data_IF_946869678217
#
_entry.id   IF_946869678217
#
_cell.length_a   1.000
_cell.length_b   1.000
_cell.length_c   1.000
_cell.angle_alpha   90.00
_cell.angle_beta   90.00
_cell.angle_gamma   90.00
#
_symmetry.space_group_name_H-M   'P 1'
#
loop_
_entity.id
_entity.type
_entity.pdbx_description
1 polymer ?
#
# COMPACT_ATOMS: atom_id res chain seq x y z
N UNK A 1 -5.02 -8.20 10.64
CA UNK A 1 -6.10 -7.64 11.90
C UNK A 1 -6.06 -6.08 10.80
N UNK A 2 -7.24 -5.64 10.09
CA UNK A 2 -7.35 -4.31 10.04
C UNK A 2 -7.07 -3.52 11.44
N UNK A 3 -6.44 -2.72 11.28
CA UNK A 3 -6.08 -1.50 12.41
C UNK A 3 -6.78 -0.33 11.80
N UNK A 4 -8.34 -0.91 12.52
CA UNK A 4 -9.12 0.32 12.45
C UNK A 4 -8.71 1.82 13.40
N UNK A 5 -8.55 2.70 12.71
CA UNK A 5 -8.38 3.89 13.33
C UNK A 5 -9.16 4.00 14.06
N UNK A 6 -9.29 4.60 15.34
CA UNK A 6 -10.15 4.93 16.17
C UNK A 6 -10.95 6.60 16.21
N UNK A 7 -12.42 6.46 15.79
CA UNK A 7 -13.13 7.45 15.84
C UNK A 7 -12.77 8.59 17.01
N UNK A 8 -13.05 9.73 16.09
CA UNK A 8 -12.39 11.08 16.60
C UNK A 8 -13.39 11.29 18.03
N UNK A 9 -14.62 10.85 18.01
CA UNK A 9 -15.04 11.01 19.36
C UNK A 9 -14.31 10.12 20.50
N UNK A 10 -13.68 8.78 20.10
CA UNK A 10 -12.95 7.82 20.97
C UNK A 10 -11.74 8.72 21.45
N UNK A 11 -11.06 8.99 20.57
CA UNK A 11 -9.85 9.90 20.62
C UNK A 11 -10.20 10.76 21.58
N UNK A 12 -11.25 11.88 21.40
CA UNK A 12 -11.47 12.82 22.45
C UNK A 12 -11.98 12.31 23.99
N UNK A 13 -12.59 11.38 23.40
CA UNK A 13 -13.30 11.11 25.20
C UNK A 13 -11.68 10.31 26.16
N UNK A 14 -10.87 9.46 25.34
CA UNK A 14 -9.57 9.08 25.91
C UNK A 14 -9.01 10.06 26.48
N UNK A 15 -8.74 11.27 25.44
CA UNK A 15 -7.55 12.64 25.62
C UNK A 15 -8.11 12.98 26.79
N UNK A 16 -9.72 13.21 27.17
CA UNK A 16 -10.37 13.94 28.27
C UNK A 16 -9.73 12.76 29.89
N UNK A 17 -10.10 11.73 29.60
CA UNK A 17 -9.65 10.85 30.44
C UNK A 17 -8.24 10.98 31.15
N UNK A 18 -7.50 10.99 30.34
CA UNK A 18 -6.17 10.96 30.28
C UNK A 18 -5.71 12.56 30.78
N UNK A 19 -6.28 13.36 30.80
CA UNK A 19 -5.83 14.56 31.13
C UNK A 19 -5.80 14.54 32.85
N UNK A 20 -6.89 13.45 33.53
CA UNK A 20 -7.16 13.70 34.60
C UNK A 20 -5.41 12.92 35.65
N UNK A 21 -4.58 12.70 34.30
CA UNK A 21 -3.58 11.86 35.00
C UNK A 21 -2.19 12.26 34.49
N UNK A 22 -2.33 13.63 33.87
CA UNK A 22 -1.14 14.22 33.37
C UNK A 22 -0.65 15.65 33.86
N UNK A 23 0.15 15.40 34.01
CA UNK A 23 1.01 16.94 34.98
C UNK A 23 0.95 18.37 34.12
N UNK A 24 0.47 19.35 34.58
CA UNK A 24 -0.54 20.32 34.29
C UNK A 24 0.33 21.46 32.85
N UNK A 25 1.02 20.69 31.94
CA UNK A 25 1.63 21.16 31.10
C UNK A 25 1.65 20.24 30.03
N UNK A 26 1.37 18.75 30.37
CA UNK A 26 1.28 17.74 29.49
C UNK A 26 0.15 17.03 28.74
N UNK A 27 0.10 17.83 27.58
CA UNK A 27 -0.95 17.41 26.43
C UNK A 27 -1.15 15.69 25.75
N UNK A 28 -1.75 14.71 26.17
CA UNK A 28 -1.89 13.35 25.31
C UNK A 28 -2.17 13.94 24.14
N UNK A 29 -1.77 13.44 22.90
CA UNK A 29 -2.23 13.71 21.56
C UNK A 29 -2.13 12.40 21.06
N UNK A 30 -3.29 11.90 20.00
CA UNK A 30 -3.02 10.58 19.81
C UNK A 30 -2.73 10.75 18.22
N UNK A 31 -1.62 10.27 17.73
CA UNK A 31 -0.98 10.25 16.21
C UNK A 31 -1.75 8.51 16.00
N UNK A 32 -2.54 8.53 14.71
CA UNK A 32 -2.85 7.19 13.82
C UNK A 32 -1.51 6.63 13.21
N UNK A 33 -1.17 5.33 13.42
CA UNK A 33 -0.33 4.75 13.08
C UNK A 33 -0.54 4.58 11.52
N UNK A 34 0.52 5.25 10.69
CA UNK A 34 0.82 5.01 9.31
C UNK A 34 1.31 3.72 9.20
N UNK A 35 0.33 2.98 8.69
CA UNK A 35 0.17 1.65 7.77
C UNK A 35 1.21 1.46 6.61
N UNK A 36 2.18 0.52 6.54
CA UNK A 36 3.14 0.47 5.25
C UNK A 36 2.59 -1.40 5.04
N UNK A 37 1.23 -1.57 3.75
CA UNK A 37 1.06 -2.92 3.28
C UNK A 37 2.27 -3.07 2.54
N UNK A 38 2.18 -4.84 2.84
CA UNK A 38 3.63 -5.50 1.83
C UNK A 38 2.58 -6.24 0.78
N UNK A 39 1.93 -6.40 -0.28
CA UNK A 39 1.86 -6.97 -1.28
C UNK A 39 3.08 -7.88 -1.54
N UNK A 40 2.48 -9.56 -2.04
CA UNK A 40 3.58 -10.51 -2.03
C UNK A 40 2.62 -11.23 -3.20
N UNK A 41 3.22 -11.36 -4.31
CA UNK A 41 2.89 -11.83 -5.46
C UNK A 41 4.10 -13.41 -5.92
N UNK A 42 4.03 -14.57 -5.73
CA UNK A 42 5.22 -15.33 -5.51
C UNK A 42 4.58 -16.26 -6.50
N UNK A 43 5.27 -17.04 -7.61
CA UNK A 43 5.62 -17.61 -8.60
C UNK A 43 6.68 -19.39 -7.94
N UNK A 44 5.71 -20.20 -7.38
CA UNK A 44 6.60 -21.62 -6.87
C UNK A 44 6.52 -22.74 -8.03
N UNK A 45 8.06 -23.12 -8.07
CA UNK A 45 8.47 -24.21 -8.78
C UNK A 45 8.71 -25.28 -8.34
N UNK A 46 7.98 -26.46 -8.36
CA UNK A 46 8.36 -27.45 -7.99
C UNK A 46 8.22 -28.86 -8.34
N UNK A 47 9.01 -29.87 -7.84
CA UNK A 47 9.27 -31.01 -8.34
C UNK A 47 7.81 -32.14 -8.28
N UNK A 48 7.46 -32.48 -9.35
CA UNK A 48 5.95 -33.30 -9.31
C UNK A 48 6.58 -34.56 -8.91
N UNK A 49 7.94 -35.00 -9.25
CA UNK A 49 8.07 -36.51 -8.74
C UNK A 49 8.68 -36.42 -7.34
N UNK A 50 8.46 -35.69 -6.70
CA UNK A 50 8.67 -35.52 -5.02
C UNK A 50 7.81 -34.79 -3.87
N UNK A 51 6.22 -34.65 -4.97
CA UNK A 51 5.20 -34.67 -4.73
C UNK A 51 3.60 -35.17 -4.99
N UNK A 52 2.98 -35.79 -4.18
CA UNK A 52 1.75 -35.95 -4.94
C UNK A 52 0.41 -34.61 -5.31
N UNK A 53 1.62 -33.64 -4.54
CA UNK A 53 0.32 -32.35 -4.22
C UNK A 53 0.28 -31.82 -5.88
N UNK A 54 -0.97 -31.39 -5.88
CA UNK A 54 -2.05 -30.54 -7.08
C UNK A 54 -1.34 -29.07 -7.04
N UNK A 55 -0.97 -28.26 -7.96
CA UNK A 55 -0.63 -27.30 -8.12
C UNK A 55 -1.65 -26.05 -6.80
N UNK A 56 -2.88 -26.09 -7.01
CA UNK A 56 -3.00 -25.58 -5.85
C UNK A 56 -3.07 -25.44 -4.45
N UNK A 57 -2.63 -27.22 -3.96
CA UNK A 57 -2.46 -27.62 -3.05
C UNK A 57 -0.85 -27.01 -2.29
N UNK A 58 -0.18 -26.94 -3.47
CA UNK A 58 1.42 -26.58 -3.07
C UNK A 58 1.27 -25.19 -3.14
N UNK A 59 0.43 -24.16 -3.44
CA UNK A 59 0.71 -22.85 -3.56
C UNK A 59 0.20 -22.76 -2.24
N UNK A 60 -1.42 -23.58 -1.73
CA UNK A 60 -1.78 -22.86 -0.15
C UNK A 60 -0.78 -23.73 0.63
N UNK A 61 -0.05 -24.46 0.62
CA UNK A 61 1.17 -25.08 1.51
C UNK A 61 2.25 -23.76 1.53
N UNK A 62 2.68 -23.05 0.69
CA UNK A 62 3.15 -22.04 0.32
C UNK A 62 2.68 -20.55 1.33
N UNK A 63 1.39 -20.35 1.35
CA UNK A 63 0.55 -19.19 1.62
C UNK A 63 0.51 -19.68 3.16
N UNK A 64 0.14 -21.14 3.49
CA UNK A 64 0.28 -21.21 5.35
C UNK A 64 2.04 -21.14 5.72
N UNK A 65 2.65 -21.67 5.00
CA UNK A 65 4.55 -21.13 5.34
C UNK A 65 4.34 -19.50 5.96
N UNK A 66 3.62 -18.78 4.14
CA UNK A 66 4.54 -17.43 4.77
C UNK A 66 2.91 -16.87 6.27
N UNK A 67 1.84 -17.11 6.43
CA UNK A 67 0.96 -16.75 7.32
C UNK A 67 1.92 -17.09 8.65
N UNK A 68 2.70 -18.00 8.51
CA UNK A 68 2.83 -18.56 10.06
C UNK A 68 4.09 -17.68 10.19
N UNK A 69 5.02 -17.50 9.49
CA UNK A 69 5.88 -16.45 9.55
C UNK A 69 5.24 -15.47 9.76
N UNK A 70 4.67 -14.57 9.05
CA UNK A 70 3.97 -12.97 9.28
C UNK A 70 3.54 -13.59 11.26
N UNK A 71 2.93 -14.43 11.33
CA UNK A 71 2.62 -14.62 12.93
C UNK A 71 3.60 -14.51 13.81
N UNK A 72 4.49 -15.65 13.23
CA UNK A 72 5.64 -15.44 13.94
C UNK A 72 6.61 -14.36 14.58
N UNK A 73 7.07 -13.37 13.68
CA UNK A 73 7.47 -12.76 13.09
C UNK A 73 7.59 -11.51 13.92
N UNK A 74 8.24 -10.27 13.97
CA UNK A 74 7.84 -8.58 13.84
C UNK A 74 7.33 -7.87 13.15
N UNK A 75 6.64 -8.47 11.72
CA UNK A 75 6.76 -7.80 10.50
C UNK A 75 5.24 -6.63 10.98
N UNK A 76 4.35 -7.49 11.89
CA UNK A 76 3.04 -7.10 11.97
C UNK A 76 2.93 -5.83 13.31
N UNK A 77 4.05 -5.63 13.82
CA UNK A 77 4.00 -5.11 15.31
C UNK A 77 4.79 -3.94 14.51
N UNK A 78 4.57 -2.39 15.76
CA UNK A 78 5.13 -1.41 15.58
C UNK A 78 6.58 -1.49 15.69
N UNK A 79 6.80 -0.61 14.81
CA UNK A 79 8.40 -0.72 14.02
C UNK A 79 8.87 -2.01 13.45
N UNK A 80 8.10 -2.64 13.02
CA UNK A 80 8.53 -4.35 12.31
C UNK A 80 9.20 -4.31 11.67
N UNK A 81 10.30 -5.46 11.23
CA UNK A 81 10.94 -5.25 10.18
C UNK A 81 11.02 -6.36 8.87
N UNK A 82 10.25 -5.88 7.93
CA UNK A 82 10.31 -6.95 6.95
C UNK A 82 11.83 -7.45 6.35
N UNK A 83 11.89 -9.03 5.80
CA UNK A 83 13.26 -9.10 5.58
C UNK A 83 12.75 -10.05 4.00
N UNK A 84 13.07 -9.50 2.80
CA UNK A 84 13.23 -10.23 1.70
C UNK A 84 13.37 -11.72 1.99
N UNK A 85 14.73 -11.64 2.01
CA UNK A 85 15.41 -12.96 2.39
C UNK A 85 14.60 -14.19 3.12
N UNK A 86 14.02 -13.15 4.02
CA UNK A 86 13.44 -14.53 5.54
C UNK A 86 11.91 -15.10 4.24
N UNK A 87 11.17 -14.18 3.61
CA UNK A 87 10.13 -14.51 3.33
C UNK A 87 10.43 -15.81 2.03
N UNK A 88 11.26 -15.34 1.05
CA UNK A 88 11.70 -16.44 0.03
C UNK A 88 12.45 -17.57 1.09
N UNK A 89 12.92 -17.26 1.68
CA UNK A 89 13.50 -18.85 2.75
C UNK A 89 12.37 -19.79 3.13
N UNK A 90 11.32 -18.84 2.99
CA UNK A 90 10.14 -19.61 4.34
C UNK A 90 9.12 -20.39 3.71
N UNK A 91 9.19 -19.62 2.09
CA UNK A 91 8.36 -20.04 0.70
C UNK A 91 9.29 -21.40 0.48
N UNK A 92 10.55 -21.08 0.07
CA UNK A 92 10.84 -22.61 -0.14
C UNK A 92 11.07 -23.62 0.79
N UNK A 93 11.07 -23.43 1.74
CA UNK A 93 10.99 -23.67 3.20
C UNK A 93 9.41 -25.17 3.43
N UNK A 94 8.66 -24.24 2.97
CA UNK A 94 7.20 -24.52 3.29
C UNK A 94 7.07 -26.25 2.53
N UNK A 95 7.71 -26.55 1.74
CA UNK A 95 7.71 -28.39 1.62
C UNK A 95 8.78 -28.90 0.50
N UNK A 96 9.43 -29.60 1.16
CA UNK A 96 10.82 -30.17 0.30
C UNK A 96 10.61 -30.61 -1.24
N UNK A 97 9.33 -30.64 -1.51
CA UNK A 97 9.70 -30.54 -3.24
C UNK A 97 9.61 -29.41 -4.09
N UNK A 98 9.80 -28.09 -2.98
CA UNK A 98 9.42 -26.66 -3.61
C UNK A 98 11.19 -26.42 -3.99
N UNK A 99 11.47 -26.40 -5.58
CA UNK A 99 12.97 -26.10 -5.78
C UNK A 99 13.39 -24.76 -6.06
N UNK A 100 12.45 -23.69 -6.37
CA UNK A 100 13.09 -22.24 -6.03
C UNK A 100 11.39 -21.53 -6.29
N UNK A 101 11.32 -20.09 -5.94
CA UNK A 101 10.58 -19.56 -5.84
C UNK A 101 10.55 -17.96 -6.86
N UNK A 102 9.88 -17.09 -7.65
CA UNK A 102 10.01 -16.01 -8.26
C UNK A 102 9.29 -15.40 -7.25
N UNK A 103 9.82 -13.92 -6.70
CA UNK A 103 8.74 -13.43 -5.31
C UNK A 103 8.81 -11.93 -5.84
N UNK A 104 7.75 -11.66 -6.08
CA UNK A 104 7.93 -9.89 -6.15
C UNK A 104 6.86 -9.10 -5.02
N UNK A 105 7.84 -7.96 -4.73
CA UNK A 105 7.24 -7.49 -3.65
C UNK A 105 6.61 -5.66 -4.15
N UNK A 106 5.31 -5.26 -3.92
CA UNK A 106 4.71 -4.37 -3.93
C UNK A 106 4.51 -3.85 -2.82
N UNK A 107 5.13 -1.98 -2.65
CA UNK A 107 4.55 -1.84 -1.28
C UNK A 107 3.25 -0.82 -1.36
N UNK A 108 1.94 -0.66 -0.55
CA UNK A 108 1.10 -0.07 -0.75
C UNK A 108 0.95 0.81 0.79
N UNK A 109 0.70 1.96 0.32
CA UNK A 109 0.07 2.86 0.90
C UNK A 109 -1.53 3.51 0.90
N UNK A 110 -2.48 3.52 2.10
CA UNK A 110 -3.55 3.75 1.92
C UNK A 110 -4.09 5.72 1.84
N UNK A 111 -4.56 6.34 1.56
CA UNK A 111 -4.80 7.26 1.99
C UNK A 111 -6.72 7.33 2.13
N UNK A 112 -7.24 8.30 2.91
CA UNK A 112 -8.98 8.34 2.81
C UNK A 112 -8.75 9.80 2.25
N UNK A 113 -9.44 9.71 1.00
CA UNK A 113 -9.40 11.11 0.11
C UNK A 113 -10.59 12.11 0.84
N UNK A 114 -10.25 13.51 1.14
CA UNK A 114 -10.98 14.53 1.35
C UNK A 114 -12.13 15.04 0.56
N UNK A 115 -13.37 14.64 0.32
CA UNK A 115 -14.25 14.13 -0.97
C UNK A 115 -14.68 15.77 -0.90
N UNK A 116 -14.79 16.50 -2.00
CA UNK A 116 -15.14 17.75 -2.43
C UNK A 116 -14.30 19.01 -2.06
N UNK A 117 -13.15 18.87 -1.68
CA UNK A 117 -12.27 19.50 -0.79
C UNK A 117 -10.39 19.73 -1.94
N UNK A 118 -10.46 20.67 -2.37
CA UNK A 118 -8.73 21.03 -2.88
C UNK A 118 -7.97 20.70 -1.92
N UNK A 119 -7.29 19.81 -1.60
CA UNK A 119 -6.53 19.17 -0.55
C UNK A 119 -4.65 19.14 -0.70
N UNK A 120 -3.74 19.56 -0.38
CA UNK A 120 -2.22 18.76 -0.17
C UNK A 120 -2.27 17.30 0.67
N UNK A 121 -2.01 16.09 -0.44
CA UNK A 121 -1.85 15.14 0.25
C UNK A 121 -0.50 14.50 0.12
N UNK A 122 -0.20 13.87 0.93
CA UNK A 122 1.59 13.80 1.40
C UNK A 122 1.85 12.05 1.91
N UNK A 123 2.09 11.36 0.88
CA UNK A 123 2.51 10.00 1.11
C UNK A 123 4.04 9.43 1.01
N UNK A 124 4.37 9.50 2.59
CA UNK A 124 5.43 9.02 3.01
C UNK A 124 6.06 7.09 3.01
N UNK A 125 6.49 6.71 2.17
CA UNK A 125 6.73 5.58 2.21
C UNK A 125 8.29 5.12 3.52
N UNK A 126 8.80 5.84 3.86
CA UNK A 126 9.81 6.40 4.44
C UNK A 126 11.14 5.13 4.12
N UNK A 127 10.88 5.02 2.62
CA UNK A 127 11.81 4.20 2.14
C UNK A 127 12.18 4.84 0.93
N UNK A 128 13.22 4.78 0.22
CA UNK A 128 13.77 5.02 -1.32
C UNK A 128 13.08 3.90 -2.15
N UNK A 129 12.56 4.56 -3.20
CA UNK A 129 11.86 4.06 -4.53
C UNK A 129 13.01 2.81 -5.01
N UNK A 130 12.79 1.97 -5.70
CA UNK A 130 13.78 0.98 -6.83
C UNK A 130 13.17 2.29 -7.80
N UNK A 131 14.02 2.27 -8.65
CA UNK A 131 13.97 2.69 -9.96
C UNK A 131 13.80 1.99 -11.15
N UNK A 132 12.96 0.93 -11.54
CA UNK A 132 12.84 0.61 -12.76
C UNK A 132 13.14 1.05 -13.71
N UNK A 133 13.64 0.35 -14.44
CA UNK A 133 14.21 0.89 -16.00
C UNK A 133 12.95 1.22 -16.93
N UNK A 134 11.85 0.61 -16.87
CA UNK A 134 11.00 -0.15 -17.84
C UNK A 134 9.30 0.50 -17.48
N UNK A 135 9.11 1.28 -16.37
CA UNK A 135 7.91 1.94 -15.96
C UNK A 135 7.30 2.40 -15.08
N UNK A 136 6.02 3.29 -14.48
CA UNK A 136 5.95 3.74 -13.44
C UNK A 136 6.77 2.96 -12.12
N UNK A 137 6.70 3.71 -11.32
CA UNK A 137 7.19 3.39 -9.83
C UNK A 137 6.60 3.15 -9.22
N UNK A 138 5.19 3.83 -9.37
CA UNK A 138 4.48 4.53 -8.45
C UNK A 138 2.85 4.39 -9.36
N UNK A 139 2.03 3.63 -8.89
CA UNK A 139 0.50 3.99 -9.57
C UNK A 139 -0.46 3.85 -8.29
N UNK A 140 -2.22 4.61 -8.71
CA UNK A 140 -3.12 4.45 -7.58
C UNK A 140 -3.99 3.45 -8.27
N UNK A 141 -4.81 3.00 -7.27
CA UNK A 141 -6.62 2.82 -7.37
C UNK A 141 -7.33 3.73 -8.16
N UNK A 142 -8.39 3.38 -8.97
CA UNK A 142 -9.22 4.23 -10.35
C UNK A 142 -9.82 4.95 -8.68
N UNK A 143 -9.93 6.70 -8.95
CA UNK A 143 -10.73 7.79 -8.32
C UNK A 143 -11.21 8.74 -9.09
N UNK A 144 -12.43 9.30 -8.88
CA UNK A 144 -13.05 9.97 -9.39
C UNK A 144 -12.62 11.74 -8.92
N UNK A 145 -12.01 12.76 -10.30
CA UNK A 145 -11.99 13.99 -9.73
C UNK A 145 -12.24 14.85 -9.96
N UNK A 146 -12.01 16.05 -9.40
CA UNK A 146 -13.24 17.15 -9.89
C UNK A 146 -13.00 17.55 -11.42
N UNK A 147 -11.84 17.88 -12.26
CA UNK A 147 -11.84 18.24 -13.37
C UNK A 147 -12.03 17.13 -14.74
N UNK A 148 -12.26 15.97 -13.81
CA UNK A 148 -12.70 15.11 -15.03
C UNK A 148 -13.59 14.13 -14.11
N UNK A 149 -14.88 14.54 -13.44
CA UNK A 149 -15.91 13.63 -13.24
C UNK A 149 -16.70 12.61 -13.84
N UNK A 150 -16.95 12.64 -15.33
CA UNK A 150 -16.72 11.40 -16.32
C UNK A 150 -16.10 10.26 -15.88
N UNK A 151 -14.93 10.28 -15.90
CA UNK A 151 -13.52 9.34 -15.75
C UNK A 151 -13.30 8.86 -14.35
N UNK A 152 -13.04 7.26 -14.46
CA UNK A 152 -12.43 7.07 -13.44
C UNK A 152 -11.25 7.34 -13.87
N UNK A 153 -10.16 7.96 -13.31
CA UNK A 153 -8.91 8.36 -13.20
C UNK A 153 -7.62 7.59 -12.30
N UNK A 154 -6.60 7.49 -13.05
CA UNK A 154 -5.60 6.95 -12.43
C UNK A 154 -4.49 8.03 -12.42
N UNK A 155 -3.28 7.43 -11.05
CA UNK A 155 -1.75 8.13 -11.06
C UNK A 155 -0.97 7.12 -11.34
N UNK A 156 -0.27 7.99 -12.13
CA UNK A 156 1.22 7.17 -12.56
C UNK A 156 2.51 8.31 -11.94
N UNK A 157 3.49 7.99 -11.81
CA UNK A 157 4.78 8.48 -11.79
C UNK A 157 5.22 8.68 -13.14
N UNK A 158 5.81 9.49 -13.89
CA UNK A 158 6.41 10.02 -14.91
C UNK A 158 7.56 11.08 -14.82
N UNK A 159 8.67 10.43 -14.38
CA UNK A 159 9.98 11.41 -14.11
C UNK A 159 9.91 12.31 -13.56
N UNK A 160 9.43 12.02 -11.89
CA UNK A 160 9.41 12.48 -10.88
C UNK A 160 8.26 13.58 -10.54
N UNK A 161 7.71 13.51 -11.74
CA UNK A 161 5.70 13.75 -11.43
C UNK A 161 4.82 12.89 -11.39
N UNK A 162 3.91 13.54 -10.73
CA UNK A 162 2.51 12.32 -10.46
C UNK A 162 1.66 12.91 -11.91
N UNK A 163 1.35 12.01 -12.97
CA UNK A 163 0.58 12.19 -13.90
C UNK A 163 -0.95 11.79 -13.71
N UNK A 164 -1.66 12.27 -13.86
CA UNK A 164 -3.36 11.74 -14.28
C UNK A 164 -3.98 11.51 -15.38
N UNK A 165 -4.08 10.44 -15.47
CA UNK A 165 -4.98 9.63 -16.91
C UNK A 165 -6.30 8.52 -16.80
N UNK A 166 -6.56 8.55 -17.41
CA UNK A 166 -7.68 7.06 -17.93
C UNK A 166 -7.44 6.09 -18.61
N UNK A 167 -7.81 5.05 -18.79
CA UNK A 167 -8.04 4.25 -19.28
C UNK A 167 -9.46 3.89 -20.38
N UNK A 168 -8.69 4.15 -21.57
CA UNK A 168 -9.94 3.92 -22.63
C UNK A 168 -10.69 2.52 -22.58
N UNK A 169 -12.18 2.85 -22.85
CA UNK A 169 -12.61 1.53 -22.32
C UNK A 169 -13.02 0.67 -23.17
N UNK A 170 -12.49 0.91 -24.85
CA UNK A 170 -12.62 0.30 -25.86
C UNK A 170 -11.10 0.05 -26.09
N UNK A 171 -9.95 0.33 -26.05
CA UNK A 171 -9.06 0.34 -26.57
C UNK A 171 -8.09 0.01 -25.24
N UNK A 172 -8.43 -0.20 -24.38
CA UNK A 172 -7.48 -0.66 -23.22
C UNK A 172 -6.08 0.58 -22.79
N UNK A 173 -6.03 1.54 -23.75
CA UNK A 173 -4.97 2.44 -23.91
C UNK A 173 -5.00 3.73 -22.76
N UNK A 174 -3.81 4.04 -22.24
CA UNK A 174 -3.71 5.00 -21.13
C UNK A 174 -3.49 6.15 -21.81
N UNK A 175 -4.57 7.38 -21.83
CA UNK A 175 -5.08 8.63 -22.05
C UNK A 175 -4.42 9.66 -21.32
N UNK A 176 -3.62 10.38 -21.21
CA UNK A 176 -2.67 11.79 -20.43
C UNK A 176 -4.05 12.38 -20.32
N UNK A 177 -4.38 12.63 -18.91
CA UNK A 177 -5.24 14.28 -18.94
C UNK A 177 -4.45 15.26 -17.89
N UNK A 178 -3.79 14.94 -17.57
CA UNK A 178 -2.53 16.33 -16.78
C UNK A 178 -1.42 15.69 -16.49
N UNK A 179 -0.28 16.06 -17.15
CA UNK A 179 1.18 16.07 -16.89
C UNK A 179 1.56 16.16 -15.53
N UNK A 180 0.90 17.03 -15.08
CA UNK A 180 1.35 17.19 -13.35
C UNK A 180 0.61 17.54 -12.59
N UNK A 181 0.46 16.92 -11.89
CA UNK A 181 -0.87 16.59 -10.27
C UNK A 181 0.24 17.24 -9.08
N UNK A 182 1.35 16.62 -8.75
CA UNK A 182 2.56 16.54 -7.90
C UNK A 182 3.68 15.87 -8.36
N UNK A 183 4.40 15.94 -7.32
CA UNK A 183 5.82 15.68 -7.64
C UNK A 183 5.89 14.35 -6.62
N UNK A 184 7.26 13.54 -6.73
CA UNK A 184 7.74 12.13 -6.39
C UNK A 184 8.75 12.43 -6.13
N UNK A 185 9.48 12.30 -4.62
CA UNK A 185 10.78 12.53 -4.46
C UNK A 185 11.36 10.88 -4.40
N UNK A 186 11.78 10.08 -5.12
CA UNK A 186 12.49 8.61 -5.44
C UNK A 186 13.17 8.40 -4.38
N UNK A 187 14.37 9.52 -3.58
CA UNK A 187 15.45 9.05 -3.09
C UNK A 187 14.66 9.34 -1.28
N UNK A 188 13.89 9.91 -1.43
CA UNK A 188 12.57 10.05 0.26
C UNK A 188 11.56 8.95 0.28
N UNK A 189 11.21 8.65 -1.18
CA UNK A 189 9.85 7.73 -1.31
C UNK A 189 8.92 8.32 -0.97
N UNK A 190 8.60 9.39 -1.06
CA UNK A 190 7.77 10.51 -0.54
C UNK A 190 6.73 11.08 -2.31
N UNK A 191 5.27 11.06 -2.11
CA UNK A 191 4.49 11.72 -3.10
C UNK A 191 3.83 12.70 -2.88
N UNK A 192 4.02 14.04 -3.10
CA UNK A 192 3.04 14.96 -2.76
C UNK A 192 1.96 15.29 -4.13
N UNK A 193 0.84 15.42 -3.78
CA UNK A 193 -0.23 16.16 -4.42
C UNK A 193 -0.90 17.65 -4.13
N UNK A 194 -0.98 18.40 -5.02
CA UNK A 194 -1.30 19.65 -4.67
C UNK A 194 -2.32 20.11 -5.33
N UNK A 195 -3.02 20.91 -4.89
CA UNK A 195 -4.33 20.95 -4.81
C UNK A 195 -5.39 20.55 -5.61
N UNK A 196 -5.29 19.18 -5.09
CA UNK A 196 -6.07 17.65 -5.87
C UNK A 196 -7.36 18.02 -5.20
N UNK A 197 -8.37 18.01 -6.19
CA UNK A 197 -9.55 17.77 -5.37
C UNK A 197 -10.18 16.35 -6.03
N UNK A 198 -10.83 15.24 -5.07
CA UNK A 198 -11.42 14.13 -5.44
C UNK A 198 -12.91 14.06 -4.97
N UNK A 199 -13.69 14.00 -5.67
CA UNK A 199 -15.04 13.86 -5.91
C UNK A 199 -15.16 11.93 -4.76
N UNK A 200 -14.56 11.35 -5.61
CA UNK A 200 -14.95 9.66 -5.09
C UNK A 200 -13.90 9.02 -4.91
N UNK A 201 -13.08 8.31 -4.36
CA UNK A 201 -12.32 7.58 -3.71
C UNK A 201 -12.41 5.78 -4.81
N UNK A 202 -11.43 5.17 -4.51
CA UNK A 202 -11.76 3.76 -5.19
C UNK A 202 -12.77 2.88 -4.58
N UNK A 203 -12.72 3.13 -3.25
CA UNK A 203 -13.53 2.39 -2.27
C UNK A 203 -14.78 3.56 -1.45
N UNK A 204 -15.65 1.83 -0.48
CA UNK A 204 -16.79 2.79 -0.50
C UNK A 204 -16.79 3.67 0.97
N UNK A 205 -15.29 3.65 1.42
CA UNK A 205 -15.15 4.81 2.61
C UNK A 205 -13.69 5.78 1.81
N UNK A 206 -14.03 5.89 0.27
CA UNK A 206 -13.22 6.67 -0.23
C UNK A 206 -11.89 6.65 0.31
N UNK A 207 -11.03 5.58 0.42
CA UNK A 207 -9.99 5.53 0.26
C UNK A 207 -9.36 5.41 -0.91
N UNK A 208 -8.44 5.75 -1.09
CA UNK A 208 -6.94 5.68 -2.49
C UNK A 208 -6.09 4.62 -2.02
N UNK A 209 -5.63 3.50 -2.90
CA UNK A 209 -4.30 3.25 -2.71
C UNK A 209 -3.06 3.36 -3.48
N UNK A 210 -1.85 3.47 -3.04
CA UNK A 210 -0.90 4.34 -3.81
C UNK A 210 0.28 3.09 -3.76
#
# INVERSE_FOLDING_TARGET
TNASSLSSFTKSDLSKKLKQYTVASVKPEFIDVSILYIEIASSVYYSGSKSELLPAQMAAKATLGVQEYLKTSSVEKFNGKFRYSKLVGTIDGSDPAINSNITDITLRKDFIAQINSSTYYEVCYQNEFAKDCDGPVVSSTGMIVFEYPEYTTYLEDRSGKMVLYRIDSTTGEKILLNDSVGDVYYDKGEIKLYDFTILKGSFSDNRVEL
#
